data_IF_238597320634
#
_entry.id   IF_238597320634
#
_cell.length_a   1.000
_cell.length_b   1.000
_cell.length_c   1.000
_cell.angle_alpha   90.00
_cell.angle_beta   90.00
_cell.angle_gamma   90.00
#
_symmetry.space_group_name_H-M   'P 1'
#
loop_
_entity.id
_entity.type
_entity.pdbx_description
1 polymer ?
#
# COMPACT_ATOMS: atom_id res chain seq x y z
N UNK A 1 -3.59 32.16 2.19
CA UNK A 1 -3.37 31.10 3.08
C UNK A 1 -1.99 30.43 2.65
N UNK A 2 -1.06 29.99 3.86
CA UNK A 2 0.22 29.49 4.05
C UNK A 2 -0.15 27.63 3.87
N UNK A 3 0.37 27.30 2.65
CA UNK A 3 -0.05 26.28 3.21
C UNK A 3 0.39 25.21 4.18
N UNK A 4 0.15 25.13 5.63
CA UNK A 4 -0.53 24.25 6.85
C UNK A 4 0.68 23.21 6.16
N UNK A 5 1.80 23.04 6.17
CA UNK A 5 2.94 21.44 5.90
C UNK A 5 2.15 20.24 6.68
N UNK A 6 1.80 19.23 6.73
CA UNK A 6 1.39 18.53 7.42
C UNK A 6 2.06 17.78 8.66
N UNK A 7 2.34 17.74 9.97
CA UNK A 7 2.97 17.44 10.97
C UNK A 7 3.07 16.19 10.88
N UNK A 8 4.27 15.58 10.86
CA UNK A 8 4.24 14.09 11.35
C UNK A 8 4.87 13.82 12.31
N UNK A 9 4.74 12.69 13.30
CA UNK A 9 5.48 12.29 14.57
C UNK A 9 6.62 11.02 13.93
N UNK A 10 7.51 11.29 14.31
CA UNK A 10 8.70 9.95 14.65
C UNK A 10 8.21 8.95 14.99
N UNK A 11 8.65 7.55 14.79
CA UNK A 11 8.27 6.33 15.10
C UNK A 11 9.91 6.42 15.81
N UNK A 12 9.49 4.75 16.67
CA UNK A 12 10.57 4.23 17.33
C UNK A 12 11.66 4.48 16.21
N UNK A 13 13.19 5.50 17.12
CA UNK A 13 14.54 5.77 16.52
C UNK A 13 13.87 6.03 15.03
N UNK A 14 13.19 6.97 14.41
CA UNK A 14 12.87 7.41 13.40
C UNK A 14 12.82 6.31 12.39
N UNK A 15 12.10 4.72 12.71
CA UNK A 15 11.80 3.89 11.69
C UNK A 15 10.91 3.89 10.79
N UNK A 16 9.72 4.86 11.26
CA UNK A 16 8.83 5.48 10.59
C UNK A 16 8.42 7.03 10.98
N UNK A 17 7.46 7.53 10.34
CA UNK A 17 6.99 8.87 10.78
C UNK A 17 5.55 8.53 10.26
N UNK A 18 4.52 9.37 10.69
CA UNK A 18 3.36 9.18 10.80
C UNK A 18 2.80 10.37 10.85
N UNK A 19 1.23 10.21 10.96
CA UNK A 19 0.15 11.58 11.11
C UNK A 19 -1.02 11.01 11.69
N UNK A 20 -1.45 11.07 12.35
CA UNK A 20 -2.80 10.46 13.35
C UNK A 20 -3.68 11.77 13.63
N UNK A 21 -3.43 12.90 12.93
CA UNK A 21 -4.83 14.33 13.29
C UNK A 21 -5.62 13.98 12.02
N UNK A 22 -5.76 13.17 11.04
CA UNK A 22 -6.52 12.55 9.54
C UNK A 22 -7.99 13.42 10.21
N UNK A 23 -8.29 13.97 8.74
CA UNK A 23 -10.10 14.70 8.95
C UNK A 23 -10.67 14.14 7.54
N UNK A 24 -9.99 13.03 7.04
CA UNK A 24 -10.72 12.18 6.40
C UNK A 24 -10.68 10.52 6.51
N UNK A 25 -11.57 9.94 6.16
CA UNK A 25 -11.31 8.27 5.92
C UNK A 25 -10.67 7.50 5.58
N UNK A 26 -9.20 8.07 4.61
CA UNK A 26 -8.39 7.82 4.08
C UNK A 26 -7.22 7.55 4.76
N UNK A 27 -6.51 6.13 4.44
CA UNK A 27 -4.73 5.50 5.56
C UNK A 27 -4.40 5.48 4.22
N UNK A 28 -3.07 6.04 4.46
CA UNK A 28 -1.76 6.00 3.40
C UNK A 28 -0.92 5.14 3.83
N UNK A 29 -0.52 4.15 3.74
CA UNK A 29 1.04 3.32 4.26
C UNK A 29 1.85 3.61 3.15
N UNK A 30 3.13 3.44 3.65
CA UNK A 30 4.29 3.41 2.30
C UNK A 30 5.65 2.71 3.20
N UNK A 31 5.27 1.61 2.97
CA UNK A 31 6.02 0.64 3.80
C UNK A 31 7.75 0.69 3.13
N UNK A 32 8.38 0.71 1.90
CA UNK A 32 9.66 0.28 1.22
C UNK A 32 10.00 1.88 0.89
N UNK A 33 9.27 3.37 1.31
CA UNK A 33 10.33 4.13 1.00
C UNK A 33 11.45 5.24 1.67
N UNK A 34 11.66 4.23 2.53
CA UNK A 34 12.81 4.49 3.63
C UNK A 34 14.06 4.44 3.18
N UNK A 35 15.18 5.42 3.32
CA UNK A 35 16.80 5.24 3.28
C UNK A 35 17.68 4.77 4.28
N UNK A 36 16.87 5.32 5.52
CA UNK A 36 17.67 4.91 6.89
C UNK A 36 18.10 3.83 6.96
N UNK A 37 19.54 3.16 7.61
CA UNK A 37 20.07 2.86 7.60
C UNK A 37 20.88 2.57 8.94
N UNK A 38 20.20 2.46 10.15
CA UNK A 38 20.93 2.05 11.55
C UNK A 38 21.98 1.30 11.51
N UNK A 39 23.16 1.26 12.06
CA UNK A 39 24.44 0.38 12.03
C UNK A 39 24.25 -0.50 12.75
N UNK A 40 23.75 -0.84 14.04
CA UNK A 40 23.20 -1.50 15.07
C UNK A 40 22.54 -3.09 14.39
N UNK A 41 21.63 -2.58 13.12
CA UNK A 41 20.51 -3.25 12.50
C UNK A 41 21.19 -3.81 11.16
N UNK A 42 21.64 -5.10 11.71
CA UNK A 42 22.54 -6.27 10.22
C UNK A 42 21.03 -6.00 9.33
N UNK A 43 21.87 -6.54 8.39
CA UNK A 43 21.08 -6.44 6.75
C UNK A 43 20.22 -7.66 6.83
N UNK A 44 19.24 -7.21 6.37
CA UNK A 44 18.59 -9.10 6.27
C UNK A 44 18.71 -9.70 4.88
N UNK A 45 19.13 -10.83 5.38
CA UNK A 45 19.44 -11.78 4.18
C UNK A 45 18.80 -12.80 3.96
N UNK A 46 18.88 -14.34 2.97
CA UNK A 46 18.48 -15.00 2.91
C UNK A 46 18.85 -16.25 3.74
N UNK A 47 19.84 -16.23 3.74
CA UNK A 47 21.20 -17.24 4.70
C UNK A 47 20.45 -17.28 5.89
N UNK A 48 19.96 -15.75 6.45
CA UNK A 48 19.45 -15.74 7.90
C UNK A 48 18.25 -16.13 8.37
N UNK A 49 17.61 -15.79 7.01
CA UNK A 49 15.98 -16.40 7.12
C UNK A 49 15.92 -17.55 6.77
N UNK A 50 16.51 -18.47 6.19
CA UNK A 50 16.13 -19.70 6.75
C UNK A 50 16.94 -20.59 7.60
N UNK A 51 18.29 -19.94 7.94
CA UNK A 51 18.69 -20.71 9.44
C UNK A 51 17.58 -20.31 10.60
N UNK A 52 16.86 -19.56 10.59
CA UNK A 52 15.37 -19.06 11.69
C UNK A 52 14.74 -20.32 11.53
N UNK A 53 14.22 -20.33 10.25
CA UNK A 53 13.29 -21.22 9.55
C UNK A 53 13.54 -22.68 10.13
N UNK A 54 14.71 -23.29 9.78
CA UNK A 54 15.23 -24.69 10.11
C UNK A 54 15.32 -24.86 11.76
N UNK A 55 15.70 -23.36 12.74
CA UNK A 55 15.98 -23.64 13.87
C UNK A 55 14.36 -23.34 14.76
N UNK A 56 13.44 -23.07 14.19
CA UNK A 56 12.69 -23.04 14.57
C UNK A 56 11.37 -23.97 14.37
N UNK A 57 11.37 -25.16 13.90
CA UNK A 57 10.68 -26.34 13.36
C UNK A 57 9.63 -25.57 12.22
N UNK A 58 10.14 -24.40 11.85
CA UNK A 58 8.95 -24.20 10.82
C UNK A 58 9.29 -24.38 9.55
N UNK A 59 8.45 -25.35 9.34
CA UNK A 59 8.41 -26.04 7.88
C UNK A 59 7.67 -25.00 6.46
N UNK A 60 8.34 -24.02 6.76
CA UNK A 60 8.14 -22.98 5.37
C UNK A 60 8.84 -23.26 4.48
N UNK A 61 8.50 -23.03 3.39
CA UNK A 61 8.79 -23.38 1.59
C UNK A 61 9.87 -22.36 1.80
N UNK A 62 11.36 -22.76 2.19
CA UNK A 62 12.39 -22.38 2.90
C UNK A 62 12.83 -21.90 0.66
N UNK A 63 12.61 -22.92 -0.17
CA UNK A 63 12.87 -22.75 -1.46
C UNK A 63 12.32 -21.55 -2.09
N UNK A 64 11.23 -21.11 -1.63
CA UNK A 64 10.32 -19.83 -1.88
C UNK A 64 10.83 -18.52 -1.24
N UNK A 65 11.92 -18.70 -0.65
CA UNK A 65 12.08 -17.45 0.28
C UNK A 65 12.77 -16.24 -0.82
N UNK A 66 11.64 -15.01 -0.54
CA UNK A 66 12.22 -13.77 -2.16
C UNK A 66 12.52 -12.90 -0.50
N UNK A 67 13.75 -13.06 0.00
CA UNK A 67 14.08 -11.79 0.52
C UNK A 67 14.15 -10.27 -0.08
N UNK A 68 13.26 -9.60 -0.34
CA UNK A 68 14.27 -8.61 -1.21
C UNK A 68 14.34 -7.51 -0.31
N UNK A 69 15.52 -6.32 -1.19
CA UNK A 69 15.92 -5.66 -0.24
C UNK A 69 16.24 -4.76 -1.14
N UNK A 70 15.31 -4.01 -2.30
CA UNK A 70 15.30 -3.60 -3.34
C UNK A 70 13.88 -2.46 -2.91
N UNK A 71 14.94 -0.93 -2.43
CA UNK A 71 13.79 -0.29 -2.35
C UNK A 71 13.31 0.32 -3.20
N UNK A 72 11.82 0.70 -2.99
CA UNK A 72 10.15 1.08 -3.69
C UNK A 72 11.19 2.88 -3.74
N UNK A 73 11.82 3.15 -4.63
CA UNK A 73 12.38 4.29 -4.79
C UNK A 73 11.40 5.76 -4.64
N UNK A 74 11.69 6.49 -4.45
CA UNK A 74 11.15 7.77 -4.28
C UNK A 74 9.25 7.48 -4.11
N UNK A 75 9.11 6.42 -3.37
CA UNK A 75 7.36 5.98 -2.65
C UNK A 75 6.65 6.73 -1.92
N UNK A 76 7.78 7.07 -1.03
CA UNK A 76 7.94 8.55 0.01
C UNK A 76 7.31 9.86 -0.46
N UNK A 77 8.99 10.44 -0.94
CA UNK A 77 7.98 11.30 -1.64
C UNK A 77 7.02 12.05 -2.58
N UNK A 78 6.80 10.77 -3.46
CA UNK A 78 5.65 10.72 -3.97
C UNK A 78 4.02 10.99 -3.38
N UNK A 79 4.15 10.43 -2.25
CA UNK A 79 3.04 9.96 -1.20
C UNK A 79 2.63 11.33 -0.77
N UNK A 80 3.79 12.17 -0.35
CA UNK A 80 4.05 13.70 0.69
C UNK A 80 3.28 14.23 -0.46
N UNK A 81 3.77 14.35 -1.78
CA UNK A 81 3.22 15.22 -2.75
C UNK A 81 1.63 14.93 -3.48
N UNK A 82 1.13 13.53 -3.28
CA UNK A 82 -0.01 13.33 -3.26
C UNK A 82 -1.02 14.04 -1.86
N UNK A 83 0.08 14.07 -0.73
CA UNK A 83 -0.92 14.08 0.34
C UNK A 83 -0.91 15.90 0.29
N UNK A 84 -0.04 17.08 -0.16
CA UNK A 84 -0.26 17.85 -0.53
C UNK A 84 -1.34 18.66 -1.75
N UNK A 85 -1.56 17.80 -2.55
CA UNK A 85 -2.46 17.40 -3.82
C UNK A 85 -3.86 17.34 -3.00
N UNK A 86 -3.99 16.71 -2.14
CA UNK A 86 -5.04 16.28 -1.13
C UNK A 86 -5.81 17.46 -0.76
N UNK A 87 -4.77 18.13 0.37
CA UNK A 87 -4.50 19.34 1.08
C UNK A 87 -5.36 20.01 0.04
N UNK A 88 -4.69 20.56 -0.77
CA UNK A 88 -5.61 21.66 -2.37
C UNK A 88 -6.76 21.14 -2.81
N UNK A 89 -7.17 20.11 -2.98
CA UNK A 89 -8.39 19.82 -3.18
C UNK A 89 -9.49 19.67 -1.80
N UNK A 90 -9.44 19.92 -0.76
CA UNK A 90 -10.62 20.49 0.18
C UNK A 90 -9.86 20.37 1.17
N UNK A 91 -9.14 20.32 1.82
CA UNK A 91 -8.19 20.58 2.90
C UNK A 91 -8.12 18.96 3.67
N UNK A 92 -8.15 18.22 2.81
CA UNK A 92 -8.24 16.54 3.29
C UNK A 92 -7.07 16.33 3.46
N UNK A 93 -6.67 15.68 4.86
CA UNK A 93 -5.67 15.44 5.81
C UNK A 93 -5.81 13.67 6.08
N UNK A 94 -5.01 12.93 5.24
CA UNK A 94 -5.45 11.47 5.11
C UNK A 94 -4.44 11.07 6.79
N UNK A 95 -4.86 10.38 7.32
CA UNK A 95 -4.07 9.10 8.10
C UNK A 95 -2.89 8.65 7.69
N UNK A 96 -1.49 8.63 8.03
CA UNK A 96 -0.35 8.06 6.97
C UNK A 96 0.50 7.49 8.27
N UNK A 97 1.48 6.56 7.05
CA UNK A 97 2.56 6.07 8.18
C UNK A 97 3.35 5.57 7.08
N UNK A 98 4.80 6.42 7.00
CA UNK A 98 5.70 6.40 6.18
C UNK A 98 7.22 5.91 6.84
N UNK A 99 7.47 4.69 6.11
CA UNK A 99 8.45 3.66 6.71
C UNK A 99 9.94 4.67 6.41
N UNK A 100 10.27 4.99 7.09
CA UNK A 100 11.84 5.73 7.11
C UNK A 100 13.10 4.61 7.27
N UNK A 101 13.07 3.58 8.06
CA UNK A 101 14.09 2.32 8.06
C UNK A 101 14.27 2.12 5.64
N UNK A 102 15.28 1.50 5.58
CA UNK A 102 15.35 0.86 4.39
C UNK A 102 14.92 -0.55 4.65
N UNK A 103 14.07 -1.39 3.45
CA UNK A 103 13.73 -2.90 3.63
C UNK A 103 14.73 -3.39 3.69
N UNK A 104 16.05 -3.62 3.46
CA UNK A 104 17.30 -4.55 3.64
C UNK A 104 17.18 -4.20 5.60
N UNK A 105 17.21 -3.48 5.99
CA UNK A 105 16.53 -3.60 7.87
C UNK A 105 15.81 -3.91 8.24
N UNK A 106 14.80 -3.87 7.60
CA UNK A 106 12.93 -4.37 8.15
C UNK A 106 12.26 -4.01 7.01
N UNK A 107 11.55 -5.31 6.43
CA UNK A 107 10.69 -5.45 5.43
C UNK A 107 8.92 -4.76 6.80
N UNK A 108 8.29 -4.05 6.71
CA UNK A 108 6.90 -3.75 7.36
C UNK A 108 5.89 -4.55 6.43
N UNK A 109 5.95 -4.82 5.07
CA UNK A 109 5.21 -5.55 4.19
C UNK A 109 5.43 -7.02 4.39
N UNK A 110 6.17 -7.67 5.38
CA UNK A 110 6.36 -9.07 5.31
C UNK A 110 5.61 -10.15 7.01
N UNK A 111 5.73 -10.96 7.46
CA UNK A 111 5.66 -11.50 8.35
C UNK A 111 6.57 -11.20 9.43
N UNK A 112 6.44 -10.93 10.34
CA UNK A 112 7.44 -10.17 11.27
C UNK A 112 8.51 -11.15 11.47
N UNK A 113 8.58 -12.87 11.53
CA UNK A 113 9.84 -13.32 11.30
C UNK A 113 10.38 -13.18 9.76
N UNK A 114 10.17 -13.39 8.80
CA UNK A 114 10.57 -12.67 7.46
C UNK A 114 11.07 -11.24 7.69
N UNK A 115 10.36 -10.50 8.30
CA UNK A 115 10.41 -8.94 8.56
C UNK A 115 11.59 -8.08 8.69
N UNK A 116 11.73 -9.07 10.02
CA UNK A 116 12.68 -8.57 11.38
C UNK A 116 14.05 -9.74 11.26
N UNK A 117 13.65 -11.01 10.49
CA UNK A 117 14.85 -11.74 11.19
C UNK A 117 15.02 -12.34 12.48
N UNK A 118 14.35 -12.22 12.95
CA UNK A 118 13.99 -11.93 14.72
C UNK A 118 14.98 -10.71 15.19
N UNK A 119 15.93 -10.00 14.85
CA UNK A 119 16.51 -8.90 15.09
C UNK A 119 15.24 -7.88 16.35
N UNK A 120 16.27 -7.85 17.39
CA UNK A 120 14.91 -6.87 18.58
C UNK A 120 14.92 -5.66 18.16
N UNK A 121 15.70 -5.10 17.40
CA UNK A 121 15.52 -3.85 16.78
C UNK A 121 14.25 -3.55 15.52
N UNK A 122 14.93 -4.07 14.50
CA UNK A 122 13.90 -4.73 13.48
C UNK A 122 12.62 -5.20 13.74
N UNK A 123 12.42 -5.68 15.20
CA UNK A 123 10.84 -6.15 15.86
C UNK A 123 10.72 -4.91 16.28
N UNK A 124 11.34 -4.06 16.65
CA UNK A 124 10.84 -2.89 17.86
C UNK A 124 9.80 -1.75 16.83
N UNK A 125 11.19 -1.48 15.56
CA UNK A 125 10.95 -0.63 14.33
C UNK A 125 9.62 -0.93 13.92
N UNK A 126 9.38 -2.79 13.09
CA UNK A 126 8.27 -3.43 12.35
C UNK A 126 7.02 -2.90 13.50
N UNK A 127 6.99 -3.56 15.10
CA UNK A 127 6.21 -2.94 15.86
C UNK A 127 5.19 -1.70 15.65
N UNK A 128 5.99 -0.73 16.23
CA UNK A 128 5.78 0.53 15.72
C UNK A 128 5.14 1.12 15.02
N UNK A 129 5.37 0.24 13.74
CA UNK A 129 5.00 0.57 12.35
C UNK A 129 3.60 0.53 11.91
N UNK A 130 3.49 -1.09 12.97
CA UNK A 130 1.88 -2.00 12.40
C UNK A 130 0.91 -1.38 13.70
N UNK A 131 1.46 -0.88 14.88
CA UNK A 131 0.79 0.05 16.14
C UNK A 131 0.28 0.83 15.37
N UNK A 132 0.56 2.02 14.74
CA UNK A 132 0.81 3.13 13.93
C UNK A 132 -0.86 3.07 13.08
N UNK A 133 -0.38 2.25 12.36
CA UNK A 133 -1.09 2.00 10.79
C UNK A 133 -2.61 1.25 11.79
N UNK A 134 -2.39 0.08 12.82
CA UNK A 134 -3.75 -0.10 13.54
C UNK A 134 -4.26 1.16 14.55
N UNK A 135 -4.12 1.52 14.97
CA UNK A 135 -4.51 2.96 15.40
C UNK A 135 -5.30 3.78 14.22
N UNK A 136 -4.24 4.01 13.31
CA UNK A 136 -5.27 4.86 12.34
C UNK A 136 -6.37 4.31 12.08
N UNK A 137 -6.40 2.86 11.75
CA UNK A 137 -7.90 2.09 11.50
C UNK A 137 -9.07 2.26 12.36
N UNK A 138 -8.31 1.88 13.79
CA UNK A 138 -9.19 1.69 14.56
C UNK A 138 -9.96 3.37 14.68
N UNK A 139 -8.99 4.66 14.72
CA UNK A 139 -9.62 5.74 14.36
C UNK A 139 -10.59 6.00 13.46
N UNK A 140 -10.01 5.72 12.30
CA UNK A 140 -10.63 5.39 11.26
C UNK A 140 -12.35 5.17 11.33
N UNK A 141 -12.08 4.12 11.83
CA UNK A 141 -13.94 3.23 11.78
C UNK A 141 -14.06 3.81 12.87
N UNK A 142 -13.58 4.64 14.26
CA UNK A 142 -14.46 4.68 15.21
C UNK A 142 -14.91 6.70 14.74
N UNK A 143 -14.46 7.26 13.80
CA UNK A 143 -14.36 8.50 13.47
C UNK A 143 -15.59 8.32 12.45
N UNK A 144 -15.19 7.31 11.24
CA UNK A 144 -16.11 7.80 9.91
C UNK A 144 -17.27 6.58 9.76
N UNK A 145 -16.96 5.28 10.31
CA UNK A 145 -17.90 4.17 10.34
C UNK A 145 -17.10 3.68 9.38
N UNK A 146 -16.64 3.81 7.95
CA UNK A 146 -15.95 3.17 7.46
C UNK A 146 -14.48 3.93 6.45
N UNK A 147 -13.26 3.24 5.60
CA UNK A 147 -12.83 3.99 5.31
C UNK A 147 -12.21 2.85 4.41
N UNK A 148 -11.00 3.17 3.86
CA UNK A 148 -9.92 3.01 2.42
C UNK A 148 -8.41 2.96 3.07
N UNK A 149 -8.04 2.03 3.07
CA UNK A 149 -6.26 2.17 2.91
C UNK A 149 -5.80 1.72 1.94
N UNK A 150 -4.63 2.21 1.60
CA UNK A 150 -3.90 2.62 0.34
C UNK A 150 -2.42 2.12 0.64
N UNK A 151 -2.27 0.97 0.13
CA UNK A 151 -0.75 0.68 0.53
C UNK A 151 0.24 0.73 -0.58
N UNK A 152 0.85 1.91 -0.85
CA UNK A 152 1.55 2.47 -1.94
C UNK A 152 3.16 1.73 -1.90
N UNK A 153 3.38 1.54 -3.08
CA UNK A 153 4.50 0.41 -3.61
C UNK A 153 5.31 0.62 -4.95
N UNK A 154 6.60 0.62 -5.32
CA UNK A 154 7.12 0.80 -6.79
C UNK A 154 7.80 -0.36 -6.60
N UNK A 155 7.67 -0.74 -8.31
CA UNK A 155 7.96 -2.06 -8.86
C UNK A 155 9.15 -1.30 -10.04
N UNK A 156 9.70 -2.10 -10.91
CA UNK A 156 10.59 -1.89 -12.01
C UNK A 156 10.21 -3.24 -13.24
N UNK A 157 8.58 -3.39 -13.34
CA UNK A 157 8.58 -4.54 -14.06
C UNK A 157 7.64 -3.58 -14.81
N UNK A 158 8.28 -3.39 -16.31
CA UNK A 158 7.69 -2.70 -17.50
C UNK A 158 6.77 -1.07 -16.96
N UNK A 159 6.28 -0.86 -17.71
CA UNK A 159 5.40 0.72 -17.58
C UNK A 159 3.70 0.28 -17.07
N UNK A 160 3.28 -0.09 -16.23
CA UNK A 160 2.47 -0.33 -15.71
C UNK A 160 1.95 -0.49 -14.61
N UNK A 161 1.12 -0.22 -14.02
CA UNK A 161 0.48 -0.13 -12.74
C UNK A 161 0.02 -1.39 -12.15
N UNK A 162 0.12 -1.50 -11.20
CA UNK A 162 -0.94 -3.16 -10.15
C UNK A 162 -1.64 -2.66 -9.28
N UNK A 163 -3.27 -2.95 -9.40
CA UNK A 163 -4.00 -2.13 -8.22
C UNK A 163 -3.84 -4.29 -7.31
N UNK A 164 -3.53 -4.79 -6.18
CA UNK A 164 -3.93 -5.49 -5.95
C UNK A 164 -5.03 -5.04 -4.98
N UNK A 165 -5.72 -6.17 -4.83
CA UNK A 165 -7.32 -7.01 -4.36
C UNK A 165 -7.03 -8.01 -3.62
N UNK A 166 -6.15 -8.94 -3.39
CA UNK A 166 -5.57 -10.03 -3.23
C UNK A 166 -6.37 -11.12 -4.33
N UNK A 167 -6.90 -10.60 -5.45
CA UNK A 167 -6.81 -11.82 -5.82
C UNK A 167 -5.76 -12.24 -7.22
N UNK A 168 -5.55 -12.84 -6.74
CA UNK A 168 -3.98 -14.07 -7.91
C UNK A 168 -4.37 -13.32 -9.30
N UNK A 169 -3.33 -13.91 -9.97
CA UNK A 169 -3.70 -13.50 -11.21
C UNK A 169 -4.12 -14.66 -11.78
N UNK A 170 -4.55 -15.67 -11.69
CA UNK A 170 -5.24 -16.55 -11.99
C UNK A 170 -6.84 -16.64 -12.12
N UNK A 171 -6.88 -15.52 -10.68
CA UNK A 171 -8.47 -15.44 -10.13
C UNK A 171 -8.93 -14.19 -11.48
N UNK A 172 -8.01 -13.35 -11.48
CA UNK A 172 -7.80 -12.05 -11.86
C UNK A 172 -8.31 -12.37 -13.47
N UNK A 173 -7.38 -13.38 -14.35
CA UNK A 173 -7.50 -14.09 -15.60
C UNK A 173 -9.25 -14.76 -16.08
N UNK A 174 -9.98 -14.89 -14.55
CA UNK A 174 -11.20 -15.84 -15.19
C UNK A 174 -12.45 -14.75 -15.63
N UNK A 175 -12.71 -14.89 -16.31
CA UNK A 175 -14.22 -14.32 -17.29
C UNK A 175 -15.23 -13.56 -15.82
N UNK A 176 -15.23 -14.03 -15.16
CA UNK A 176 -16.39 -14.04 -14.06
C UNK A 176 -14.94 -13.70 -12.33
N UNK A 177 -15.35 -12.97 -11.80
CA UNK A 177 -14.91 -12.76 -10.38
C UNK A 177 -15.93 -13.71 -9.44
N UNK A 178 -17.25 -13.67 -9.65
CA UNK A 178 -18.59 -13.82 -8.27
C UNK A 178 -18.29 -15.24 -8.08
N UNK A 179 -17.42 -15.97 -8.12
CA UNK A 179 -16.87 -17.08 -7.11
C UNK A 179 -16.67 -16.67 -6.00
N UNK A 180 -17.49 -16.90 -4.67
CA UNK A 180 -17.37 -16.79 -3.34
C UNK A 180 -15.99 -17.23 -2.66
N UNK A 181 -14.92 -18.61 -3.42
CA UNK A 181 -13.88 -18.48 -3.07
C UNK A 181 -12.71 -17.42 -3.39
N UNK A 182 -13.32 -16.50 -4.37
CA UNK A 182 -12.32 -15.49 -4.54
C UNK A 182 -12.64 -14.34 -3.44
N UNK A 183 -11.53 -14.59 -2.57
CA UNK A 183 -11.80 -13.86 -1.12
C UNK A 183 -10.76 -12.17 -2.02
N UNK A 184 -11.65 -11.24 -1.57
CA UNK A 184 -11.03 -10.04 -2.17
C UNK A 184 -10.79 -8.79 -0.85
N UNK A 185 -10.04 -8.26 -0.49
CA UNK A 185 -9.55 -7.09 0.25
C UNK A 185 -10.59 -5.72 0.32
N UNK A 186 -11.39 -5.80 -0.86
CA UNK A 186 -12.68 -4.76 -0.49
C UNK A 186 -13.85 -5.27 -0.86
N UNK A 187 -14.23 -6.42 -0.05
CA UNK A 187 -15.65 -7.71 -0.09
C UNK A 187 -16.67 -6.52 0.02
N UNK A 188 -16.71 -5.39 1.22
CA UNK A 188 -17.52 -4.77 1.46
C UNK A 188 -17.87 -3.77 -0.04
N UNK A 189 -16.93 -3.52 -0.77
CA UNK A 189 -17.44 -2.58 -1.81
C UNK A 189 -17.63 -3.42 -3.42
N UNK A 190 -17.54 -4.85 -3.04
CA UNK A 190 -18.12 -5.70 -3.89
C UNK A 190 -19.87 -6.32 -4.04
N UNK A 191 -20.32 -5.55 -3.02
CA UNK A 191 -21.91 -6.27 -2.80
C UNK A 191 -22.73 -6.42 -4.06
N UNK A 192 -22.66 -5.71 -4.73
CA UNK A 192 -23.76 -5.36 -5.84
C UNK A 192 -23.13 -5.76 -7.03
N UNK A 193 -21.71 -5.42 -7.73
CA UNK A 193 -21.46 -6.59 -8.89
C UNK A 193 -19.43 -6.74 -8.50
N UNK A 194 -18.75 -7.41 -7.54
CA UNK A 194 -17.56 -7.25 -7.75
C UNK A 194 -16.80 -7.53 -9.16
N UNK A 195 -17.37 -7.70 -10.76
CA UNK A 195 -16.42 -7.10 -11.13
C UNK A 195 -16.27 -5.85 -11.90
N UNK A 196 -17.46 -4.92 -11.74
CA UNK A 196 -17.44 -3.90 -11.61
C UNK A 196 -16.50 -3.23 -10.60
N UNK A 197 -16.84 -3.27 -9.23
CA UNK A 197 -16.03 -3.08 -8.42
C UNK A 197 -14.17 -3.00 -8.62
N UNK A 198 -13.74 -4.15 -9.05
CA UNK A 198 -12.29 -4.34 -9.40
C UNK A 198 -11.79 -3.67 -10.61
N UNK A 199 -12.69 -4.22 -11.95
CA UNK A 199 -12.28 -3.73 -13.14
C UNK A 199 -13.29 -3.22 -13.99
N UNK A 200 -14.20 -2.54 -13.62
CA UNK A 200 -15.42 -2.20 -14.35
C UNK A 200 -14.87 -0.37 -14.37
N UNK A 201 -16.37 0.12 -14.71
CA UNK A 201 -15.90 1.63 -14.98
C UNK A 201 -15.46 2.18 -14.17
N UNK A 202 -16.21 1.63 -12.64
CA UNK A 202 -15.87 2.43 -11.62
C UNK A 202 -14.84 2.15 -10.65
N UNK A 203 -13.88 1.33 -11.34
CA UNK A 203 -12.68 0.39 -10.78
C UNK A 203 -11.87 1.36 -10.69
N UNK A 204 -11.15 1.02 -9.23
CA UNK A 204 -9.81 2.22 -9.17
C UNK A 204 -9.00 2.43 -10.55
N UNK A 205 -8.37 1.01 -10.91
CA UNK A 205 -7.84 0.76 -12.17
C UNK A 205 -8.23 1.81 -13.21
N UNK A 206 -9.81 1.52 -13.30
CA UNK A 206 -10.26 2.65 -14.46
C UNK A 206 -10.10 3.78 -14.04
N UNK A 207 -10.19 4.16 -13.53
CA UNK A 207 -10.05 5.95 -12.54
C UNK A 207 -8.96 6.25 -12.64
N UNK A 208 -7.87 5.57 -12.42
CA UNK A 208 -6.60 5.47 -12.71
C UNK A 208 -5.94 5.62 -13.97
N UNK A 209 -6.75 5.34 -14.89
CA UNK A 209 -6.47 5.50 -16.36
C UNK A 209 -7.08 6.61 -16.87
N UNK A 210 -8.37 7.27 -16.47
CA UNK A 210 -8.79 8.17 -16.81
C UNK A 210 -8.50 9.63 -16.33
N UNK A 211 -7.28 9.63 -15.48
CA UNK A 211 -7.00 10.71 -15.07
C UNK A 211 -4.96 10.60 -15.27
N UNK A 212 -5.07 9.94 -16.31
CA UNK A 212 -3.98 9.64 -17.48
C UNK A 212 -2.68 9.16 -16.60
N UNK A 213 -2.73 8.60 -15.68
CA UNK A 213 -1.48 7.90 -14.95
C UNK A 213 -1.00 6.55 -15.41
N UNK A 214 -1.42 6.69 -17.09
CA UNK A 214 -1.06 5.37 -17.94
C UNK A 214 -1.43 3.71 -17.32
N UNK A 215 -1.08 3.26 -18.28
CA UNK A 215 -1.93 1.53 -17.89
C UNK A 215 -2.02 1.03 -16.91
N UNK A 216 -3.21 0.11 -16.25
CA UNK A 216 -3.52 -0.53 -15.05
C UNK A 216 -3.52 -1.32 -14.96
N UNK A 217 -3.59 -2.58 -14.23
CA UNK A 217 -4.27 -3.71 -14.01
C UNK A 217 -4.70 -3.98 -12.58
N UNK A 218 -6.17 -4.35 -12.24
CA UNK A 218 -6.90 -4.57 -13.62
C UNK A 218 -7.83 -3.40 -13.53
N UNK A 219 -8.22 -2.65 -15.31
CA UNK A 219 -9.42 -1.90 -15.45
C UNK A 219 -10.05 -2.25 -16.55
N UNK A 220 -11.50 -1.19 -16.60
CA UNK A 220 -12.00 -1.85 -17.84
C UNK A 220 -11.54 -1.86 -19.16
N UNK A 221 -10.54 -1.21 -19.52
CA UNK A 221 -9.40 -1.41 -20.75
C UNK A 221 -8.55 -3.14 -20.82
N UNK A 222 -8.55 -2.79 -19.41
CA UNK A 222 -7.01 -3.97 -18.95
C UNK A 222 -7.57 -4.57 -17.63
N UNK A 223 -8.56 -5.61 -18.22
CA UNK A 223 -9.10 -6.06 -17.12
C UNK A 223 -8.62 -7.72 -16.21
N UNK A 224 -7.11 -7.96 -16.84
CA UNK A 224 -6.62 -8.94 -16.58
C UNK A 224 -5.11 -9.12 -17.05
N UNK A 225 -4.19 -9.12 -15.66
CA UNK A 225 -2.84 -9.20 -16.44
C UNK A 225 -2.43 -9.79 -17.42
N UNK A 226 -3.24 -11.20 -17.37
CA UNK A 226 -2.91 -12.03 -18.32
C UNK A 226 -1.30 -13.17 -17.34
N UNK A 227 -0.36 -13.17 -18.59
CA UNK A 227 0.96 -13.53 -17.75
C UNK A 227 1.79 -12.80 -17.18
N UNK A 228 1.68 -11.16 -17.19
CA UNK A 228 2.69 -10.66 -16.51
C UNK A 228 2.73 -10.95 -15.06
N UNK A 229 4.10 -9.79 -14.62
CA UNK A 229 4.01 -9.97 -12.78
C UNK A 229 3.25 -9.24 -12.78
N UNK A 230 2.63 -9.85 -11.48
CA UNK A 230 0.85 -8.91 -10.87
C UNK A 230 1.08 -9.39 -9.27
N UNK A 231 1.70 -7.82 -8.76
CA UNK A 231 1.71 -8.59 -7.45
C UNK A 231 -0.23 -7.72 -6.79
N UNK A 232 -0.47 -8.89 -6.35
CA UNK A 232 -1.80 -8.95 -5.86
C UNK A 232 -2.25 -8.26 -4.49
N UNK A 233 -1.52 -7.87 -3.91
CA UNK A 233 -1.30 -7.51 -1.93
C UNK A 233 -0.64 -8.47 -1.75
N UNK A 234 0.56 -7.41 -0.62
CA UNK A 234 1.40 -7.78 0.32
C UNK A 234 0.40 -8.41 1.80
N UNK A 235 1.37 -8.48 2.84
CA UNK A 235 1.10 -8.55 4.22
C UNK A 235 0.62 -7.45 4.61
N UNK A 236 0.47 -6.11 4.74
CA UNK A 236 -0.03 -4.90 5.24
C UNK A 236 -1.79 -5.58 4.86
N UNK A 237 -1.48 -5.45 3.38
CA UNK A 237 -3.43 -5.43 2.85
C UNK A 237 -4.12 -7.10 3.26
N UNK A 238 -3.10 -8.02 3.41
CA UNK A 238 -3.54 -9.72 3.70
C UNK A 238 -3.89 -9.43 5.08
N UNK A 239 -3.11 -8.49 6.31
CA UNK A 239 -3.59 -8.40 7.53
C UNK A 239 -4.77 -7.79 8.12
N UNK A 240 -4.87 -6.45 7.19
CA UNK A 240 -5.65 -5.44 8.04
C UNK A 240 -7.25 -5.54 6.72
N UNK A 241 -7.15 -6.12 5.41
CA UNK A 241 -8.13 -6.21 5.04
C UNK A 241 -9.28 -6.35 5.71
N UNK A 242 -9.54 -7.43 6.63
CA UNK A 242 -10.63 -7.84 7.35
C UNK A 242 -11.33 -6.37 8.69
N UNK A 243 -10.23 -5.62 8.59
CA UNK A 243 -10.66 -4.39 9.60
C UNK A 243 -11.13 -3.14 8.83
N UNK A 244 -10.77 -2.77 7.71
CA UNK A 244 -10.80 -1.96 6.47
C UNK A 244 -10.82 -2.29 5.33
N UNK A 245 -11.66 -1.92 4.01
CA UNK A 245 -11.17 -1.65 2.78
C UNK A 245 -10.04 -1.70 2.35
N UNK A 246 -9.14 -2.56 1.82
CA UNK A 246 -7.70 -1.99 1.56
C UNK A 246 -6.80 -2.53 0.08
N UNK A 247 -6.30 -1.38 -0.54
CA UNK A 247 -5.69 -1.91 -1.62
C UNK A 247 -4.46 -1.16 -1.89
N UNK A 248 -3.78 -2.65 -2.45
CA UNK A 248 -2.04 -2.33 -2.99
C UNK A 248 -2.24 -1.59 -4.04
N UNK A 249 -1.02 -0.57 -4.32
CA UNK A 249 -0.02 -0.30 -5.34
C UNK A 249 0.80 -0.10 -5.94
N UNK A 250 1.03 -0.73 -6.80
CA UNK A 250 2.21 -1.06 -7.34
C UNK A 250 2.75 0.61 -8.48
N UNK A 251 3.18 1.12 -8.67
CA UNK A 251 3.42 1.78 -9.60
C UNK A 251 4.93 2.08 -10.10
N UNK A 252 4.50 2.31 -11.52
CA UNK A 252 6.14 2.21 -12.19
C UNK A 252 6.81 3.57 -12.10
N UNK A 253 8.54 3.35 -11.91
CA UNK A 253 8.97 4.09 -11.70
C UNK A 253 9.44 5.70 -12.27
N UNK A 254 9.01 5.83 -13.66
CA UNK A 254 8.56 7.30 -14.35
C UNK A 254 7.03 7.56 -13.45
N UNK A 255 6.18 7.00 -13.10
CA UNK A 255 5.00 7.83 -12.41
C UNK A 255 5.58 8.54 -11.24
N UNK A 256 6.70 8.05 -10.39
CA UNK A 256 7.20 8.36 -8.79
C UNK A 256 8.21 9.23 -9.28
N UNK A 257 9.12 8.99 -10.22
CA UNK A 257 10.54 10.08 -10.23
C UNK A 257 10.85 11.13 -11.93
N UNK A 258 9.49 10.48 -12.59
CA UNK A 258 10.02 11.18 -13.99
C UNK A 258 9.72 13.03 -13.93
N UNK A 259 9.62 13.41 -15.14
CA UNK A 259 9.32 15.06 -15.34
C UNK A 259 8.06 15.05 -14.79
N UNK A 260 6.91 14.40 -14.80
CA UNK A 260 5.60 14.65 -14.71
C UNK A 260 5.37 14.48 -13.26
N UNK A 261 6.25 13.97 -12.61
CA UNK A 261 5.87 13.43 -10.70
C UNK A 261 5.00 14.27 -10.23
N UNK A 262 5.09 15.62 -10.32
CA UNK A 262 3.84 16.75 -9.66
C UNK A 262 2.56 16.38 -10.17
N UNK A 263 2.26 16.12 -11.66
CA UNK A 263 1.54 16.36 -11.99
C UNK A 263 0.98 14.54 -11.97
N UNK A 264 1.52 13.68 -11.93
CA UNK A 264 1.41 12.34 -11.59
C UNK A 264 0.56 12.35 -10.05
N UNK A 265 1.48 12.94 -8.61
CA UNK A 265 0.78 13.34 -8.06
C UNK A 265 -0.48 13.39 -7.37
N UNK A 266 -0.86 15.04 -8.09
CA UNK A 266 -1.93 15.99 -8.30
C UNK A 266 -2.89 14.72 -8.91
N UNK A 267 -2.73 14.15 -10.12
CA UNK A 267 -3.71 13.20 -10.80
C UNK A 267 -4.20 12.14 -9.79
N UNK A 268 -3.04 11.59 -9.11
CA UNK A 268 -3.21 10.41 -8.22
C UNK A 268 -4.43 11.00 -7.15
N UNK A 269 -3.93 11.64 -6.69
CA UNK A 269 -4.90 12.53 -5.40
C UNK A 269 -6.02 12.97 -5.92
N UNK A 270 -6.58 13.22 -7.09
CA UNK A 270 -8.25 13.24 -7.94
C UNK A 270 -8.92 11.70 -8.22
N UNK A 271 -7.56 10.90 -8.51
CA UNK A 271 -8.14 8.74 -8.67
C UNK A 271 -8.36 8.88 -7.21
N UNK A 272 -7.64 9.17 -6.23
CA UNK A 272 -8.56 8.97 -4.48
C UNK A 272 -9.46 9.32 -4.65
N UNK A 273 -9.73 10.84 -4.66
CA UNK A 273 -10.65 11.56 -3.86
C UNK A 273 -12.44 10.80 -5.01
N UNK A 274 -11.85 10.68 -6.12
CA UNK A 274 -13.44 10.01 -7.26
C UNK A 274 -13.62 8.63 -6.57
N UNK A 275 -12.31 8.03 -6.64
CA UNK A 275 -13.20 6.77 -6.34
C UNK A 275 -13.21 6.51 -5.15
N UNK A 276 -13.11 7.33 -4.15
CA UNK A 276 -13.91 7.44 -2.71
C UNK A 276 -15.19 8.35 -2.79
N UNK A 277 -15.57 9.03 -4.26
CA UNK A 277 -17.17 10.10 -3.99
C UNK A 277 -17.75 8.54 -4.77
N UNK A 278 -17.05 7.73 -5.89
CA UNK A 278 -18.03 7.11 -6.27
C UNK A 278 -18.51 5.66 -5.41
N UNK A 279 -17.71 5.41 -5.09
CA UNK A 279 -18.15 4.25 -4.05
C UNK A 279 -18.83 4.93 -2.91
N UNK A 280 -19.31 5.90 -2.56
CA UNK A 280 -19.87 6.73 -1.57
C UNK A 280 -19.00 6.50 -0.04
N UNK A 281 -17.80 6.26 -0.33
CA UNK A 281 -17.03 5.96 0.48
C UNK A 281 -16.84 7.48 1.43
N UNK A 282 -16.26 8.38 0.43
CA UNK A 282 -15.70 9.88 1.70
C UNK A 282 -16.69 10.42 2.27
N UNK A 283 -16.36 10.31 3.75
CA UNK A 283 -16.16 11.02 4.79
C UNK A 283 -15.30 12.05 5.53
N UNK A 284 -15.78 13.43 5.56
CA UNK A 284 -14.55 14.52 6.24
C UNK A 284 -15.33 14.89 7.40
N UNK A 285 -14.52 15.15 8.28
CA UNK A 285 -14.80 16.11 9.47
C UNK A 285 -14.06 17.23 9.69
#
# INVERSE_FOLDING_TARGET
MEQETLEYIDGYRSSCKYHCNGNVNIILSVPHGGSLMPDNVPDRTKEVYIHLLNTNNSFHDAEHCKINVIKDIRTDEFTENVINELNKIGNLKPFIIIGKWHRKKVDFNREILEGTLNNPEAISAYKNYHMNLNDAINQVNHLFGKGLLIDIHGHAQGNYSMIGYMLSSNQLNQNDLSDPSFKTSIESLCESNRNESIRGQTSFGSIFERHELGVAYPSLANPKPGSRVFFHGGYIIQNYSSKINAIQIELPYDIRTGRNKRMNAQNFAQVIVEYMKINNLLVTK
#
